data_IF_966173544771
#
_entry.id   IF_966173544771
#
_cell.length_a   1.000
_cell.length_b   1.000
_cell.length_c   1.000
_cell.angle_alpha   90.00
_cell.angle_beta   90.00
_cell.angle_gamma   90.00
#
_symmetry.space_group_name_H-M   'P 1'
#
loop_
_entity.id
_entity.type
_entity.pdbx_description
1 polymer ?
#
# COMPACT_ATOMS: atom_id res chain seq x y z
N UNK A 1 1.29 -10.93 -18.47
CA UNK A 1 2.22 -9.81 -18.77
C UNK A 1 2.63 -9.35 -17.36
N UNK A 2 4.03 -9.75 -17.60
CA UNK A 2 5.06 -9.48 -16.09
C UNK A 2 4.86 -7.83 -15.95
N UNK A 3 4.84 -7.79 -14.85
CA UNK A 3 4.97 -6.04 -14.54
C UNK A 3 6.36 -5.80 -14.30
N UNK A 4 6.27 -4.33 -15.84
CA UNK A 4 7.87 -3.65 -15.79
C UNK A 4 8.25 -3.63 -14.49
N UNK A 5 8.79 -4.07 -13.68
CA UNK A 5 9.73 -2.86 -12.98
C UNK A 5 10.61 -1.84 -13.43
N UNK A 6 10.35 -0.93 -12.88
CA UNK A 6 10.83 0.39 -12.99
C UNK A 6 11.90 0.34 -12.39
N UNK A 7 13.10 0.84 -13.15
CA UNK A 7 14.38 0.82 -12.59
C UNK A 7 14.54 1.68 -11.29
N UNK A 8 15.23 1.67 -10.22
CA UNK A 8 15.16 2.31 -9.06
C UNK A 8 15.76 3.46 -9.64
N UNK A 9 15.38 5.37 -9.46
CA UNK A 9 16.03 5.74 -9.25
C UNK A 9 16.59 6.83 -8.13
N UNK A 10 18.08 6.25 -7.87
CA UNK A 10 18.79 7.25 -6.95
C UNK A 10 19.12 8.84 -7.24
N UNK A 11 19.50 9.43 -6.02
CA UNK A 11 19.74 10.87 -5.58
C UNK A 11 21.28 10.61 -4.53
N UNK A 12 22.67 10.73 -5.35
CA UNK A 12 23.60 11.36 -4.56
C UNK A 12 23.85 13.12 -4.14
N UNK A 13 24.07 13.17 -2.71
CA UNK A 13 24.02 14.10 -2.39
C UNK A 13 25.20 14.25 -1.89
N UNK A 14 25.97 15.43 -1.93
CA UNK A 14 27.41 15.62 -1.24
C UNK A 14 28.15 16.79 -1.28
N UNK A 15 28.70 17.76 -0.52
CA UNK A 15 29.14 18.77 -1.12
C UNK A 15 30.58 18.48 -1.92
N UNK A 16 31.87 17.48 -1.91
CA UNK A 16 32.72 17.38 -2.19
C UNK A 16 32.68 16.52 -3.52
N UNK A 17 32.92 17.18 -4.27
CA UNK A 17 32.89 16.69 -6.09
C UNK A 17 33.19 15.44 -6.61
N UNK A 18 34.58 15.15 -5.63
CA UNK A 18 35.81 13.48 -5.58
C UNK A 18 34.73 12.47 -4.84
N UNK A 19 33.91 12.99 -3.98
CA UNK A 19 32.79 11.81 -2.47
C UNK A 19 31.74 11.52 -3.55
N UNK A 20 30.96 12.72 -4.60
CA UNK A 20 29.98 12.70 -5.61
C UNK A 20 30.12 11.69 -6.11
N UNK A 21 31.78 11.92 -7.21
CA UNK A 21 31.89 11.40 -8.55
C UNK A 21 32.24 9.78 -7.92
N UNK A 22 32.93 9.29 -6.73
CA UNK A 22 32.99 8.29 -6.38
C UNK A 22 31.50 7.31 -6.14
N UNK A 23 30.58 7.25 -5.63
CA UNK A 23 29.37 6.85 -5.16
C UNK A 23 28.63 7.24 -6.49
N UNK A 24 28.90 8.21 -7.29
CA UNK A 24 28.13 7.49 -8.81
C UNK A 24 29.04 6.85 -9.63
N UNK A 25 30.04 6.59 -9.76
CA UNK A 25 30.53 5.70 -10.23
C UNK A 25 30.69 3.93 -9.65
N UNK A 26 30.79 4.12 -8.44
CA UNK A 26 30.23 3.12 -7.74
C UNK A 26 29.02 2.19 -8.06
N UNK A 27 27.72 3.40 -7.63
CA UNK A 27 26.39 2.53 -8.42
C UNK A 27 26.60 2.39 -9.72
N UNK A 28 27.14 3.42 -10.66
CA UNK A 28 26.76 3.37 -12.62
C UNK A 28 27.70 1.82 -12.82
N UNK A 29 28.70 1.29 -12.31
CA UNK A 29 29.46 -0.03 -12.13
C UNK A 29 28.79 -1.29 -11.97
N UNK A 30 27.37 -0.92 -10.34
CA UNK A 30 26.28 -1.69 -10.39
C UNK A 30 24.92 -1.99 -11.07
N UNK A 31 25.50 -0.82 -12.09
CA UNK A 31 23.70 -1.05 -12.63
C UNK A 31 22.86 0.24 -12.53
N UNK A 32 23.33 0.70 -11.45
CA UNK A 32 21.75 1.87 -10.91
C UNK A 32 22.25 3.17 -11.57
N UNK A 33 21.22 3.96 -11.89
CA UNK A 33 20.72 5.24 -12.22
C UNK A 33 20.58 6.28 -10.91
N UNK A 34 21.54 6.72 -10.96
CA UNK A 34 21.82 7.79 -9.70
C UNK A 34 22.06 9.59 -10.55
N UNK A 35 21.08 10.54 -10.06
CA UNK A 35 21.41 12.21 -10.17
C UNK A 35 21.98 12.23 -8.96
N UNK A 36 22.86 13.85 -9.45
CA UNK A 36 23.77 14.28 -8.44
C UNK A 36 23.51 15.31 -7.93
N UNK A 37 23.28 16.35 -6.53
CA UNK A 37 23.31 17.27 -5.83
C UNK A 37 23.92 17.10 -5.49
N UNK A 38 24.78 19.11 -4.80
CA UNK A 38 25.86 19.52 -4.24
C UNK A 38 25.36 20.06 -3.49
N UNK A 39 24.42 20.08 -2.91
CA UNK A 39 24.00 20.37 -1.33
C UNK A 39 22.27 20.03 -0.90
N UNK A 40 21.59 20.37 0.01
CA UNK A 40 20.27 20.28 0.52
C UNK A 40 19.11 20.82 -0.41
N UNK A 41 19.58 21.81 -0.44
CA UNK A 41 18.55 22.82 -1.65
C UNK A 41 18.39 22.22 -2.69
N UNK A 42 19.19 22.11 -3.94
CA UNK A 42 19.46 21.06 -5.00
C UNK A 42 18.74 20.03 -4.87
N UNK A 43 19.20 19.54 -3.61
CA UNK A 43 18.36 17.97 -3.89
C UNK A 43 17.03 18.09 -3.41
N UNK A 44 16.24 19.03 -2.96
CA UNK A 44 14.98 19.33 -2.75
C UNK A 44 14.51 19.78 -3.92
N UNK A 45 15.23 20.65 -4.93
CA UNK A 45 14.53 20.59 -5.79
C UNK A 45 14.34 19.60 -7.12
N UNK A 46 15.05 19.05 -7.24
CA UNK A 46 15.32 17.69 -7.87
C UNK A 46 14.18 16.78 -7.13
N UNK A 47 14.01 16.83 -6.08
CA UNK A 47 12.90 15.67 -5.67
C UNK A 47 11.71 16.41 -5.58
N UNK A 48 11.54 17.58 -6.00
CA UNK A 48 10.27 18.36 -6.37
C UNK A 48 9.87 18.41 -7.95
N UNK A 49 10.99 18.27 -8.67
CA UNK A 49 10.63 17.66 -10.36
C UNK A 49 10.86 16.37 -10.42
N UNK A 50 11.14 15.53 -9.96
CA UNK A 50 11.40 13.45 -10.17
C UNK A 50 11.41 13.52 -9.15
N UNK A 51 10.62 12.22 -8.90
CA UNK A 51 10.66 11.21 -8.16
C UNK A 51 11.63 10.45 -8.14
N UNK A 52 12.52 10.04 -6.65
CA UNK A 52 13.41 9.28 -6.32
C UNK A 52 13.10 8.32 -5.20
N UNK A 53 13.55 7.17 -5.33
CA UNK A 53 13.80 6.06 -4.73
C UNK A 53 14.08 5.73 -3.99
N UNK A 54 15.66 6.22 -3.48
CA UNK A 54 16.67 6.26 -2.61
C UNK A 54 17.47 7.97 -2.58
N UNK A 55 17.79 8.70 -1.95
CA UNK A 55 18.56 9.55 -1.43
C UNK A 55 19.52 8.68 -0.77
N UNK A 56 21.39 9.18 -1.15
CA UNK A 56 22.06 8.96 -0.67
C UNK A 56 22.41 10.63 -0.01
N UNK A 57 22.67 10.92 0.94
CA UNK A 57 23.04 12.26 1.69
C UNK A 57 24.28 12.17 2.67
N UNK A 58 25.30 13.42 2.25
CA UNK A 58 26.03 13.51 3.66
C UNK A 58 25.39 14.60 4.35
N UNK A 59 26.11 14.51 5.73
CA UNK A 59 25.59 14.84 6.74
C UNK A 59 25.66 16.39 7.22
N UNK A 60 27.16 16.60 6.47
CA UNK A 60 27.27 18.02 6.71
C UNK A 60 27.79 18.72 5.61
N UNK A 61 26.30 19.81 5.12
CA UNK A 61 26.79 20.31 4.27
C UNK A 61 26.44 21.56 4.47
N UNK A 62 26.96 22.60 3.50
CA UNK A 62 26.48 23.78 3.78
C UNK A 62 25.09 24.24 3.79
N UNK A 63 24.38 25.01 4.06
CA UNK A 63 23.21 25.35 3.99
C UNK A 63 22.41 24.10 4.40
N UNK A 64 21.40 23.60 3.93
CA UNK A 64 20.36 22.56 4.41
C UNK A 64 21.55 21.08 4.89
N UNK A 65 21.55 20.74 5.93
CA UNK A 65 22.62 19.74 6.24
C UNK A 65 22.03 18.32 6.20
N UNK A 66 22.19 17.43 6.00
CA UNK A 66 21.45 15.91 6.01
C UNK A 66 20.64 15.66 6.60
N UNK A 67 20.83 16.27 7.84
CA UNK A 67 19.57 15.94 9.33
C UNK A 67 17.95 16.58 8.48
N UNK A 68 18.33 17.99 8.24
CA UNK A 68 17.83 18.67 8.47
C UNK A 68 16.97 18.16 6.88
N UNK A 69 17.92 17.66 5.89
CA UNK A 69 17.28 17.41 4.37
C UNK A 69 16.45 15.65 4.62
N UNK A 70 17.39 14.85 5.84
CA UNK A 70 16.30 13.54 5.92
C UNK A 70 14.66 13.97 6.51
N UNK A 71 14.98 14.87 7.10
CA UNK A 71 13.80 15.58 7.95
C UNK A 71 12.72 15.90 6.95
N UNK A 72 13.29 16.92 6.09
CA UNK A 72 12.29 17.51 5.09
C UNK A 72 11.93 16.88 3.73
N UNK A 73 12.96 15.57 3.36
CA UNK A 73 12.71 14.16 2.41
C UNK A 73 10.98 13.35 3.64
N UNK A 74 11.21 13.21 4.54
CA UNK A 74 10.27 12.37 5.27
C UNK A 74 8.66 12.60 5.18
N UNK A 75 8.93 14.24 5.43
CA UNK A 75 7.85 15.22 5.39
C UNK A 75 6.89 15.19 4.29
N UNK A 76 7.63 15.60 3.10
CA UNK A 76 6.92 15.86 1.11
C UNK A 76 7.02 14.57 0.89
N UNK A 77 7.92 13.51 1.03
CA UNK A 77 8.32 12.51 0.37
C UNK A 77 8.52 11.34 1.04
N UNK A 78 7.62 10.67 2.24
CA UNK A 78 7.32 9.50 3.19
C UNK A 78 8.26 8.24 2.14
N UNK A 79 7.71 8.23 1.06
CA UNK A 79 7.66 6.85 0.09
C UNK A 79 9.62 6.60 0.29
N UNK A 80 9.98 7.62 -0.20
CA UNK A 80 11.46 8.08 -0.04
C UNK A 80 12.85 7.24 0.49
N UNK A 81 13.23 6.61 0.17
CA UNK A 81 13.94 6.22 0.99
C UNK A 81 15.46 6.69 1.34
N UNK A 82 15.93 7.17 2.51
CA UNK A 82 17.32 7.69 2.67
C UNK A 82 18.32 7.12 3.37
N UNK A 83 19.11 7.12 2.61
CA UNK A 83 21.02 6.64 3.59
C UNK A 83 21.94 7.85 3.79
N UNK A 84 22.58 8.21 4.96
CA UNK A 84 23.49 8.70 5.18
C UNK A 84 24.74 8.34 5.48
N UNK A 85 25.76 8.90 4.77
CA UNK A 85 27.07 8.65 4.48
C UNK A 85 27.87 9.86 4.86
N UNK A 86 28.51 9.61 6.07
CA UNK A 86 29.48 10.96 6.21
C UNK A 86 30.50 10.61 7.26
N UNK A 87 31.72 11.47 7.30
CA UNK A 87 32.96 11.55 8.14
C UNK A 87 32.57 11.82 9.30
N UNK A 88 31.59 12.51 9.53
CA UNK A 88 31.62 13.50 11.18
C UNK A 88 30.10 12.21 11.65
N UNK A 89 30.76 10.88 11.84
CA UNK A 89 29.81 9.82 12.38
C UNK A 89 30.46 9.93 13.83
N UNK A 90 29.09 9.92 14.76
CA UNK A 90 29.15 10.15 16.41
C UNK A 90 27.75 8.99 16.52
N UNK A 91 27.76 8.57 17.75
CA UNK A 91 26.25 7.98 17.95
C UNK A 91 25.51 8.21 18.36
N UNK A 92 25.82 9.68 18.74
CA UNK A 92 24.41 10.41 18.79
C UNK A 92 23.78 10.76 17.50
N UNK A 93 24.25 11.19 16.69
CA UNK A 93 24.41 11.58 15.00
C UNK A 93 23.29 10.47 14.41
N UNK A 94 24.12 9.05 14.62
CA UNK A 94 23.71 8.01 13.94
C UNK A 94 22.26 7.80 14.75
N UNK A 95 21.74 7.93 15.58
CA UNK A 95 20.60 7.93 16.65
C UNK A 95 19.79 8.30 16.12
N UNK A 96 20.12 9.68 16.33
CA UNK A 96 19.11 10.94 15.56
C UNK A 96 18.54 10.75 14.03
N UNK A 97 19.85 10.22 13.49
CA UNK A 97 19.02 9.92 11.57
C UNK A 97 18.30 8.40 11.97
N UNK A 98 18.13 7.88 12.65
CA UNK A 98 17.80 6.41 12.46
C UNK A 98 16.08 6.52 13.36
N UNK A 99 15.91 7.43 14.43
CA UNK A 99 15.23 8.64 15.07
C UNK A 99 13.98 8.73 13.41
N UNK A 100 14.82 9.65 13.07
CA UNK A 100 13.95 10.43 12.17
C UNK A 100 13.91 9.87 10.51
N UNK A 101 13.70 8.61 10.56
CA UNK A 101 13.62 7.77 9.49
C UNK A 101 14.71 7.64 8.71
N UNK A 102 15.94 7.79 8.48
CA UNK A 102 16.54 7.24 8.40
C UNK A 102 16.80 5.30 7.64
N UNK A 103 17.10 5.36 7.13
CA UNK A 103 17.29 3.67 6.21
C UNK A 103 17.99 2.80 7.25
N UNK A 104 19.61 4.04 6.62
CA UNK A 104 20.77 3.13 7.30
C UNK A 104 21.74 4.19 7.91
N UNK A 105 22.98 3.89 8.21
CA UNK A 105 23.76 5.11 8.30
C UNK A 105 25.15 4.57 8.07
N UNK A 106 26.12 5.20 6.83
CA UNK A 106 27.69 4.85 6.62
C UNK A 106 28.22 5.47 6.89
N UNK A 107 29.43 5.38 8.16
CA UNK A 107 30.29 6.33 8.61
C UNK A 107 31.65 5.93 7.10
N UNK A 108 31.86 7.64 6.86
CA UNK A 108 33.08 7.63 5.99
C UNK A 108 34.84 7.17 6.98
N UNK A 109 35.70 6.63 6.73
CA UNK A 109 35.78 5.63 4.85
C UNK A 109 34.77 4.60 5.22
N UNK A 110 34.50 4.78 3.57
CA UNK A 110 33.76 3.21 3.23
C UNK A 110 34.56 2.56 2.28
N UNK A 111 34.09 1.38 1.81
CA UNK A 111 34.40 1.04 0.56
C UNK A 111 33.46 0.81 -0.44
N UNK A 112 33.37 1.71 -1.77
CA UNK A 112 32.14 1.44 -2.64
C UNK A 112 31.60 0.01 -2.86
N UNK A 113 32.08 -1.35 -2.61
CA UNK A 113 31.32 -1.74 -2.53
C UNK A 113 30.55 -2.39 -1.02
N UNK A 114 30.65 -2.15 -0.28
CA UNK A 114 29.68 -1.91 1.28
C UNK A 114 28.66 -0.74 0.95
N UNK A 115 28.98 0.69 0.01
CA UNK A 115 27.84 1.42 0.08
C UNK A 115 26.89 0.66 -0.88
N UNK A 116 27.48 0.14 -2.13
CA UNK A 116 26.45 -0.93 -2.74
C UNK A 116 25.60 -1.77 -2.43
N UNK A 117 25.90 -2.78 -1.48
CA UNK A 117 25.38 -3.32 -0.60
C UNK A 117 24.62 -2.91 0.60
N UNK A 118 24.41 -1.49 0.90
CA UNK A 118 23.48 -1.15 2.16
C UNK A 118 22.41 -0.40 0.82
N UNK A 119 22.72 0.00 -0.04
CA UNK A 119 21.62 0.39 -1.47
C UNK A 119 21.19 -1.10 -1.87
N UNK A 120 21.74 -1.81 -2.39
CA UNK A 120 21.13 -2.98 -2.81
C UNK A 120 20.38 -3.76 -1.84
N UNK A 121 20.76 -3.94 -0.50
CA UNK A 121 19.65 -4.23 0.45
C UNK A 121 17.68 -3.45 0.42
N UNK A 122 18.41 -2.28 0.83
CA UNK A 122 17.76 -0.96 0.85
C UNK A 122 16.06 -0.93 -0.55
N UNK A 123 17.08 -1.50 -1.60
CA UNK A 123 16.21 -1.38 -2.78
C UNK A 123 15.58 -2.66 -2.62
N UNK A 124 16.04 -3.89 -2.12
CA UNK A 124 15.12 -4.73 -1.78
C UNK A 124 14.60 -4.93 -0.82
N UNK A 125 14.41 -4.40 0.38
CA UNK A 125 13.18 -4.25 0.73
C UNK A 125 12.25 -3.24 0.59
N UNK A 126 12.47 -2.07 -0.13
CA UNK A 126 11.71 -1.83 -0.86
C UNK A 126 10.62 -2.11 -1.66
N UNK A 127 11.33 -3.18 -2.86
CA UNK A 127 10.63 -4.23 -3.59
C UNK A 127 9.68 -5.22 -2.81
N UNK A 128 10.71 -5.27 -1.75
CA UNK A 128 9.53 -6.63 -0.75
C UNK A 128 8.52 -5.85 -0.44
N UNK A 129 7.99 -4.54 0.42
CA UNK A 129 7.39 -3.98 0.95
C UNK A 129 5.98 -3.58 -0.63
N UNK A 130 6.52 -3.03 -1.59
CA UNK A 130 5.36 -2.76 -2.59
C UNK A 130 4.98 -4.05 -2.88
N UNK A 131 5.55 -5.04 -2.86
CA UNK A 131 4.88 -6.04 -3.94
C UNK A 131 4.03 -6.72 -2.71
N UNK A 132 4.45 -6.71 -1.11
CA UNK A 132 3.46 -7.18 -0.20
C UNK A 132 1.80 -6.01 -0.30
N UNK A 133 2.32 -4.84 -0.26
CA UNK A 133 0.70 -3.75 -0.31
C UNK A 133 0.33 -4.06 -1.47
N UNK A 134 0.65 -4.25 -2.97
CA UNK A 134 -0.08 -4.38 -4.26
C UNK A 134 -0.49 -5.79 -4.06
N UNK A 135 0.39 -7.05 -3.22
CA UNK A 135 -0.71 -8.26 -2.83
C UNK A 135 -1.86 -8.62 -1.59
N UNK A 136 -2.27 -7.23 -0.75
CA UNK A 136 -3.02 -7.23 -0.31
C UNK A 136 -4.19 -6.32 -1.10
N UNK A 137 -3.48 -5.34 -1.55
CA UNK A 137 -4.79 -4.44 -2.91
C UNK A 137 -5.79 -5.68 -3.28
N UNK A 138 -4.87 -6.64 -4.18
CA UNK A 138 -5.24 -7.66 -4.80
C UNK A 138 -6.50 -8.91 -3.75
N UNK A 139 -5.80 -8.88 -2.94
CA UNK A 139 -6.77 -9.65 -1.73
C UNK A 139 -7.79 -8.47 -1.54
N UNK A 140 -8.03 -7.51 -1.03
CA UNK A 140 -8.91 -6.73 -0.41
C UNK A 140 -9.72 -6.42 -1.74
N UNK A 141 -9.22 -6.35 -3.00
CA UNK A 141 -10.16 -6.34 -4.14
C UNK A 141 -11.14 -7.87 -4.38
N UNK A 142 -10.08 -8.84 -4.04
CA UNK A 142 -10.92 -10.48 -4.15
C UNK A 142 -12.01 -10.77 -2.69
N UNK A 143 -12.03 -9.79 -1.88
CA UNK A 143 -12.93 -10.03 -0.82
C UNK A 143 -13.90 -9.26 -0.95
N UNK A 144 -13.60 -7.69 -1.73
CA UNK A 144 -14.70 -7.62 -2.18
C UNK A 144 -16.01 -7.66 -3.16
N UNK A 145 -15.19 -8.15 -3.96
CA UNK A 145 -15.50 -9.36 -5.19
C UNK A 145 -16.70 -10.71 -4.63
N UNK A 146 -15.80 -10.96 -3.45
CA UNK A 146 -16.91 -12.58 -2.88
C UNK A 146 -17.95 -11.29 -2.01
N UNK A 147 -18.09 -10.78 -1.10
CA UNK A 147 -18.65 -9.50 -0.46
C UNK A 147 -19.70 -9.81 -1.45
N UNK A 148 -19.57 -9.22 -2.85
CA UNK A 148 -20.91 -9.05 -3.95
C UNK A 148 -21.22 -10.04 -4.31
N UNK A 149 -20.70 -11.32 -4.81
CA UNK A 149 -20.43 -12.32 -5.51
C UNK A 149 -21.91 -13.33 -4.26
N UNK A 150 -21.51 -13.06 -3.17
CA UNK A 150 -22.18 -14.17 -2.12
C UNK A 150 -23.13 -13.33 -1.40
N UNK A 151 -23.76 -12.41 -2.04
CA UNK A 151 -25.21 -11.40 -2.16
C UNK A 151 -25.84 -12.43 -3.56
N UNK A 152 -25.76 -13.03 -3.91
CA UNK A 152 -26.65 -13.88 -5.31
C UNK A 152 -26.59 -15.71 -4.49
N UNK A 153 -26.82 -15.37 -3.26
CA UNK A 153 -28.29 -16.56 -3.03
C UNK A 153 -29.45 -16.07 -3.32
N UNK A 154 -29.71 -15.60 -4.52
CA UNK A 154 -31.62 -15.69 -4.08
C UNK A 154 -32.41 -15.27 -3.09
N UNK A 155 -32.41 -16.76 -2.79
CA UNK A 155 -33.14 -17.56 -1.56
C UNK A 155 -32.61 -16.73 -0.20
N UNK A 156 -30.93 -16.60 0.01
CA UNK A 156 -31.01 -16.13 1.37
C UNK A 156 -30.79 -14.50 1.26
N UNK A 157 -31.01 -13.98 -0.08
CA UNK A 157 -31.59 -12.42 -0.02
C UNK A 157 -32.90 -12.17 -0.17
N UNK A 158 -33.72 -13.71 -0.65
CA UNK A 158 -35.37 -13.48 -0.28
C UNK A 158 -35.68 -13.37 1.24
N UNK A 159 -35.00 -14.03 1.72
CA UNK A 159 -35.20 -14.33 3.16
C UNK A 159 -35.09 -13.44 3.84
N UNK A 160 -34.06 -12.42 3.88
CA UNK A 160 -33.58 -11.45 4.61
C UNK A 160 -34.60 -10.38 4.59
N UNK A 161 -35.14 -10.00 3.17
CA UNK A 161 -35.86 -8.79 2.79
C UNK A 161 -37.55 -9.33 3.18
N UNK A 162 -37.55 -10.16 3.06
CA UNK A 162 -39.04 -10.57 3.79
C UNK A 162 -39.29 -10.44 5.72
N UNK A 163 -38.10 -11.13 6.29
CA UNK A 163 -38.35 -10.72 7.38
C UNK A 163 -37.61 -9.54 7.85
N UNK A 164 -37.23 -9.05 7.44
CA UNK A 164 -37.01 -7.11 7.93
C UNK A 164 -38.11 -6.65 7.58
N UNK A 165 -39.06 -6.90 6.50
CA UNK A 165 -40.13 -6.32 6.51
C UNK A 165 -41.27 -6.38 7.36
N UNK A 166 -41.20 -8.08 7.44
CA UNK A 166 -42.40 -7.65 8.90
C UNK A 166 -42.19 -7.65 9.85
N UNK A 167 -41.09 -7.27 10.30
CA UNK A 167 -40.60 -6.65 11.76
C UNK A 167 -40.87 -5.21 11.40
N UNK A 168 -40.29 -4.56 11.07
CA UNK A 168 -40.43 -2.82 10.45
C UNK A 168 -41.76 -2.29 10.55
N UNK A 169 -42.71 -3.24 9.77
CA UNK A 169 -44.16 -3.15 9.62
C UNK A 169 -45.46 -3.51 10.06
N UNK A 170 -45.14 -4.67 11.14
CA UNK A 170 -45.98 -5.14 12.35
C UNK A 170 -46.86 -5.91 11.93
N UNK A 171 -46.10 -6.54 10.16
CA UNK A 171 -47.56 -7.23 9.80
C UNK A 171 -47.74 -8.77 10.05
N UNK A 172 -48.57 -9.82 9.81
CA UNK A 172 -49.12 -10.72 10.59
C UNK A 172 -48.50 -11.45 9.11
N UNK A 173 -48.30 -11.60 8.00
CA UNK A 173 -47.64 -12.10 6.83
C UNK A 173 -47.19 -11.31 6.15
N UNK A 174 -45.73 -12.07 5.51
CA UNK A 174 -45.16 -11.28 4.44
C UNK A 174 -44.53 -12.43 3.79
N UNK A 175 -44.74 -12.20 2.03
CA UNK A 175 -44.03 -13.24 1.31
C UNK A 175 -43.48 -12.50 -0.24
N UNK A 176 -41.82 -13.38 -0.27
CA UNK A 176 -41.92 -13.07 -1.46
C UNK A 176 -41.63 -14.18 -3.12
N UNK A 177 -42.04 -13.55 -3.79
CA UNK A 177 -42.22 -15.09 -5.19
C UNK A 177 -41.67 -14.31 -6.15
N UNK A 178 -40.35 -14.93 -6.76
CA UNK A 178 -39.73 -14.46 -7.81
C UNK A 178 -40.29 -15.39 -9.31
N UNK A 179 -40.38 -14.37 -10.04
CA UNK A 179 -40.76 -15.22 -11.79
C UNK A 179 -39.76 -15.72 -12.37
N UNK A 180 -39.37 -16.68 -12.91
CA UNK A 180 -38.63 -17.09 -13.81
C UNK A 180 -38.92 -17.22 -15.41
N UNK A 181 -38.42 -16.64 -15.69
CA UNK A 181 -38.40 -15.90 -17.60
C UNK A 181 -38.83 -17.47 -18.13
N UNK A 182 -38.26 -18.61 -18.12
CA UNK A 182 -38.78 -19.55 -19.45
C UNK A 182 -39.99 -20.43 -18.84
N UNK A 183 -40.92 -20.62 -17.81
CA UNK A 183 -41.88 -20.97 -17.23
C UNK A 183 -43.25 -19.88 -17.15
N UNK A 184 -42.94 -18.59 -17.14
CA UNK A 184 -43.96 -17.62 -16.38
C UNK A 184 -45.22 -17.85 -15.34
N UNK A 185 -44.18 -18.88 -14.28
CA UNK A 185 -44.70 -19.11 -12.87
C UNK A 185 -43.91 -18.51 -12.08
N UNK A 186 -45.07 -18.05 -11.04
CA UNK A 186 -44.39 -17.59 -9.77
C UNK A 186 -43.83 -18.45 -9.05
N UNK A 187 -42.70 -18.18 -8.27
CA UNK A 187 -42.05 -19.17 -7.42
C UNK A 187 -41.90 -18.39 -6.33
N UNK A 188 -42.89 -19.16 -5.08
CA UNK A 188 -42.42 -18.27 -3.74
C UNK A 188 -40.67 -18.52 -3.27
N UNK A 189 -40.10 -17.52 -3.08
CA UNK A 189 -38.61 -17.45 -2.59
C UNK A 189 -38.44 -17.56 -0.99
N UNK A 190 -38.95 -16.68 -0.62
CA UNK A 190 -39.49 -16.08 1.09
C UNK A 190 -40.45 -16.23 1.50
N UNK A 191 -40.65 -16.52 3.07
CA UNK A 191 -41.64 -16.44 3.48
C UNK A 191 -41.80 -15.95 4.94
N UNK A 192 -42.28 -15.13 5.53
CA UNK A 192 -42.22 -14.95 7.04
C UNK A 192 -43.63 -14.87 7.61
N UNK A 193 -43.82 -15.27 8.96
CA UNK A 193 -45.08 -14.93 9.76
C UNK A 193 -45.09 -14.54 11.15
N UNK A 194 -45.67 -14.10 11.96
CA UNK A 194 -45.58 -13.47 13.25
C UNK A 194 -45.58 -14.45 14.13
N UNK A 195 -46.18 -15.30 14.00
CA UNK A 195 -46.73 -16.58 15.26
C UNK A 195 -45.70 -17.38 14.36
N UNK A 196 -44.74 -18.26 14.70
CA UNK A 196 -44.41 -19.58 14.65
C UNK A 196 -43.78 -20.42 15.74
N UNK A 197 -44.79 -20.38 16.22
CA UNK A 197 -44.96 -21.63 17.29
C UNK A 197 -44.46 -22.85 16.14
N UNK A 198 -43.22 -23.67 16.17
CA UNK A 198 -42.45 -24.91 15.94
C UNK A 198 -43.46 -25.69 14.78
N UNK A 199 -42.48 -25.52 13.53
CA UNK A 199 -42.60 -26.45 13.12
C UNK A 199 -41.20 -26.26 12.27
N UNK A 200 -40.45 -27.18 11.73
CA UNK A 200 -39.46 -27.27 11.29
C UNK A 200 -39.64 -27.59 9.33
N UNK A 201 -38.95 -26.32 8.93
CA UNK A 201 -38.79 -26.59 7.53
C UNK A 201 -39.93 -27.12 6.39
N UNK A 202 -41.03 -26.63 6.94
CA UNK A 202 -42.05 -26.89 5.95
C UNK A 202 -43.02 -25.97 4.90
N UNK A 203 -42.67 -25.57 3.66
CA UNK A 203 -43.05 -25.06 2.87
C UNK A 203 -44.59 -24.53 3.41
N UNK A 204 -45.26 -23.06 3.54
CA UNK A 204 -46.44 -22.65 4.16
C UNK A 204 -47.46 -22.69 2.48
N UNK A 205 -48.51 -23.47 2.45
CA UNK A 205 -48.81 -23.48 0.91
C UNK A 205 -49.59 -21.87 0.84
N UNK A 206 -49.31 -21.51 -0.50
CA UNK A 206 -50.05 -20.28 -0.53
C UNK A 206 -51.51 -20.46 -0.32
N UNK A 207 -51.46 -19.12 0.09
CA UNK A 207 -53.28 -19.03 0.14
C UNK A 207 -53.56 -19.07 -0.40
N UNK A 208 -54.44 -19.57 -0.93
CA UNK A 208 -55.43 -19.62 -1.91
C UNK A 208 -56.42 -18.38 -1.79
N UNK A 209 -56.16 -17.14 -2.25
CA UNK A 209 -56.43 -15.85 -3.14
C UNK A 209 -56.61 -16.22 -4.54
N UNK A 210 -57.77 -17.05 -4.42
CA UNK A 210 -58.84 -16.97 -5.76
C UNK A 210 -59.63 -14.94 -5.62
#
# INVERSE_FOLDING_TARGET
MEPVRRRPRLLVVDDEADIRGLVMDALKASGYQADAAQNGEQALELLSAIRYDLVLTDLKMPGLDGLGLLSRIKELYPETDVILFTGYATIRTSVEAMRGGAYDYLPKPFDPEDLVRVVRRCLERRALLQEKERLSEIVGLLELGRALTSNLDLDALAREIVEQAGRTFGADWVSLFLRREASHTLTLSAGWHAKAEGVDGTLCPTPAFL
#
